data_IF_868471632993
#
_entry.id   IF_868471632993
#
_cell.length_a   1.000
_cell.length_b   1.000
_cell.length_c   1.000
_cell.angle_alpha   90.00
_cell.angle_beta   90.00
_cell.angle_gamma   90.00
#
_symmetry.space_group_name_H-M   'P 1'
#
loop_
_entity.id
_entity.type
_entity.pdbx_description
1 polymer ?
#
# COMPACT_ATOMS: atom_id res chain seq x y z
N UNK A 1 43.59 26.45 -41.76
CA UNK A 1 43.32 25.05 -40.69
C UNK A 1 42.14 25.09 -39.99
N UNK A 2 40.83 24.47 -40.35
CA UNK A 2 39.84 24.20 -39.83
C UNK A 2 39.79 23.31 -38.83
N UNK A 3 39.62 23.95 -37.60
CA UNK A 3 39.58 23.15 -36.28
C UNK A 3 38.30 22.45 -36.58
N UNK A 4 38.59 20.96 -36.44
CA UNK A 4 37.44 20.14 -36.15
C UNK A 4 36.41 20.40 -34.86
N UNK A 5 35.43 20.53 -35.18
CA UNK A 5 34.02 21.06 -34.38
C UNK A 5 33.68 19.66 -33.30
N UNK A 6 33.92 19.35 -32.05
CA UNK A 6 33.45 19.04 -31.50
C UNK A 6 32.28 18.43 -31.28
N UNK A 7 31.32 17.17 -30.87
CA UNK A 7 30.21 17.01 -31.13
C UNK A 7 29.49 17.44 -29.89
N UNK A 8 28.45 17.99 -29.61
CA UNK A 8 27.78 18.21 -28.43
C UNK A 8 27.67 17.31 -27.10
N UNK A 9 28.23 17.54 -26.30
CA UNK A 9 28.05 16.86 -25.04
C UNK A 9 26.71 16.57 -24.90
N UNK A 10 26.23 15.40 -24.74
CA UNK A 10 24.89 14.86 -24.13
C UNK A 10 24.64 15.55 -23.03
N UNK A 11 23.09 16.19 -22.88
CA UNK A 11 22.94 16.13 -21.40
C UNK A 11 22.91 15.96 -20.46
N UNK A 12 23.23 15.75 -19.15
CA UNK A 12 23.32 14.76 -17.96
C UNK A 12 21.87 14.45 -17.79
N UNK A 13 21.34 13.21 -18.22
CA UNK A 13 20.05 12.88 -17.54
C UNK A 13 20.52 12.33 -16.33
N UNK A 14 19.48 12.86 -15.56
CA UNK A 14 19.07 12.44 -14.19
C UNK A 14 18.66 11.45 -13.74
N UNK A 15 19.19 10.42 -12.89
CA UNK A 15 18.93 8.91 -12.65
C UNK A 15 17.49 8.74 -12.48
N UNK A 16 16.79 7.76 -12.99
CA UNK A 16 15.91 7.95 -12.42
C UNK A 16 15.26 7.79 -10.82
N UNK A 17 14.20 8.19 -10.34
CA UNK A 17 13.86 8.18 -9.06
C UNK A 17 14.15 6.83 -9.07
N UNK A 18 14.90 6.63 -7.35
CA UNK A 18 14.90 4.93 -6.67
C UNK A 18 14.26 4.08 -6.79
N UNK A 19 13.19 3.45 -7.70
CA UNK A 19 12.25 2.87 -7.37
C UNK A 19 12.22 2.01 -6.06
N UNK A 20 11.61 2.69 -5.01
CA UNK A 20 11.49 1.85 -3.64
C UNK A 20 11.36 0.47 -3.53
N UNK A 21 12.18 -0.11 -3.92
CA UNK A 21 12.63 -1.47 -3.99
C UNK A 21 12.04 -2.50 -2.38
N UNK A 22 10.86 -2.72 -2.43
CA UNK A 22 10.81 -4.04 -1.00
C UNK A 22 11.63 -5.09 -1.14
N UNK A 23 12.48 -4.75 0.04
CA UNK A 23 13.62 -5.83 0.43
C UNK A 23 12.31 -7.89 0.10
N UNK A 24 13.26 -8.61 -0.82
CA UNK A 24 12.59 -9.60 -0.42
C UNK A 24 11.76 -10.30 0.92
N UNK A 25 10.89 -10.56 1.32
CA UNK A 25 10.24 -11.05 2.37
C UNK A 25 10.36 -12.35 2.64
N UNK A 26 10.56 -13.13 3.88
CA UNK A 26 10.53 -14.17 4.22
C UNK A 26 9.05 -15.26 3.84
N UNK A 27 9.26 -16.37 3.84
CA UNK A 27 7.92 -17.11 4.23
C UNK A 27 7.33 -16.54 5.28
N UNK A 28 7.42 -16.32 6.41
CA UNK A 28 7.11 -16.16 7.73
C UNK A 28 6.09 -14.55 7.39
N UNK A 29 6.70 -13.43 6.99
CA UNK A 29 6.24 -12.29 6.79
C UNK A 29 5.29 -12.44 5.60
N UNK A 30 5.12 -13.67 4.69
CA UNK A 30 4.00 -13.57 3.49
C UNK A 30 3.10 -13.90 4.44
N UNK A 31 2.81 -14.76 5.38
CA UNK A 31 1.92 -15.42 6.10
C UNK A 31 1.09 -14.33 7.09
N UNK A 32 2.18 -13.69 7.58
CA UNK A 32 1.75 -12.91 8.77
C UNK A 32 1.00 -11.51 7.86
N UNK A 33 1.37 -11.26 6.31
CA UNK A 33 0.40 -10.60 5.55
C UNK A 33 -0.60 -11.09 5.09
N UNK A 34 -0.33 -12.70 4.78
CA UNK A 34 -2.14 -13.58 4.87
C UNK A 34 -3.05 -13.17 5.71
N UNK A 35 -2.42 -13.58 6.97
CA UNK A 35 -3.20 -13.45 8.55
C UNK A 35 -4.38 -11.81 8.20
N UNK A 36 -3.16 -10.80 8.63
CA UNK A 36 -3.65 -9.22 8.49
C UNK A 36 -4.60 -9.27 7.86
N UNK A 37 -4.56 -9.88 6.39
CA UNK A 37 -5.28 -9.65 4.97
C UNK A 37 -6.78 -10.00 5.46
N UNK A 38 -6.93 -11.51 5.47
CA UNK A 38 -8.06 -12.00 6.24
C UNK A 38 -8.89 -11.33 7.51
N UNK A 39 -7.89 -11.23 8.33
CA UNK A 39 -8.79 -10.18 9.57
C UNK A 39 -9.08 -9.28 9.43
N UNK A 40 -8.02 -8.22 8.53
CA UNK A 40 -8.99 -6.89 7.88
C UNK A 40 -9.93 -6.79 6.98
N UNK A 41 -10.46 -7.99 5.93
CA UNK A 41 -11.22 -8.09 5.69
C UNK A 41 -12.71 -8.58 6.17
N UNK A 42 -12.22 -9.53 7.26
CA UNK A 42 -13.26 -10.43 7.67
C UNK A 42 -13.78 -9.10 8.73
N UNK A 43 -13.31 -7.99 9.59
CA UNK A 43 -13.10 -7.14 10.07
C UNK A 43 -14.22 -5.61 9.18
N UNK A 44 -13.44 -5.55 7.90
CA UNK A 44 -14.22 -4.61 7.22
C UNK A 44 -16.04 -5.13 6.18
N UNK A 45 -15.96 -6.30 6.05
CA UNK A 45 -17.28 -6.81 5.39
C UNK A 45 -18.26 -6.45 7.22
N UNK A 46 -17.81 -6.85 7.98
CA UNK A 46 -18.61 -6.28 9.29
C UNK A 46 -20.29 -7.26 9.03
N UNK A 47 -19.66 -8.63 9.17
CA UNK A 47 -20.71 -9.72 9.06
C UNK A 47 -22.01 -10.01 9.98
N UNK A 48 -21.34 -9.23 11.32
CA UNK A 48 -22.29 -8.84 12.12
C UNK A 48 -23.28 -8.14 11.96
N UNK A 49 -23.18 -6.97 10.83
CA UNK A 49 -24.57 -6.27 10.96
C UNK A 49 -24.71 -5.02 12.07
N UNK A 50 -23.70 -4.95 12.83
CA UNK A 50 -24.48 -4.32 14.00
C UNK A 50 -25.46 -4.79 15.07
N UNK A 51 -25.87 -6.16 14.73
CA UNK A 51 -26.20 -7.23 15.46
C UNK A 51 -25.84 -7.38 17.19
N UNK A 52 -24.49 -7.30 17.16
CA UNK A 52 -24.14 -7.89 18.40
C UNK A 52 -22.85 -6.30 18.54
N UNK A 53 -23.41 -5.44 18.95
CA UNK A 53 -22.54 -4.46 19.32
C UNK A 53 -21.90 -4.04 20.84
N UNK A 54 -21.05 -4.74 21.06
CA UNK A 54 -20.16 -4.94 22.32
C UNK A 54 -19.47 -4.13 22.78
N UNK A 55 -19.58 -2.91 22.04
CA UNK A 55 -19.31 -1.68 22.08
C UNK A 55 -19.75 -0.37 20.97
N UNK A 56 -20.09 0.95 22.24
CA UNK A 56 -20.96 1.63 21.33
C UNK A 56 -20.27 2.62 19.83
N UNK A 57 -19.91 1.61 19.11
CA UNK A 57 -19.38 1.90 17.49
C UNK A 57 -20.32 3.59 16.72
N UNK A 58 -21.18 3.08 17.36
CA UNK A 58 -22.66 4.05 16.61
C UNK A 58 -22.66 5.54 17.05
N UNK A 59 -21.05 6.49 17.56
CA UNK A 59 -21.22 7.66 17.92
C UNK A 59 -20.61 8.65 16.83
N UNK A 60 -21.27 9.65 16.40
CA UNK A 60 -20.93 9.85 14.98
C UNK A 60 -19.49 10.69 15.24
N UNK A 61 -18.98 10.70 16.27
CA UNK A 61 -17.53 11.50 15.97
C UNK A 61 -16.35 10.30 16.45
N UNK A 62 -16.50 9.65 16.88
CA UNK A 62 -15.26 8.20 17.20
C UNK A 62 -15.43 6.77 16.66
N UNK A 63 -16.57 6.45 16.50
CA UNK A 63 -16.65 5.02 15.39
C UNK A 63 -16.34 4.90 13.87
N UNK A 64 -15.59 5.52 13.23
CA UNK A 64 -15.14 4.55 12.59
C UNK A 64 -13.46 4.63 12.04
N UNK A 65 -12.62 4.99 13.19
CA UNK A 65 -11.23 5.19 13.55
C UNK A 65 -10.88 3.42 13.17
N UNK A 66 -11.41 2.51 13.55
CA UNK A 66 -11.12 1.23 13.80
C UNK A 66 -10.92 0.68 12.51
N UNK A 67 -12.02 0.80 11.69
CA UNK A 67 -12.17 0.53 9.98
C UNK A 67 -11.50 1.73 9.10
N UNK A 68 -10.86 2.65 9.66
CA UNK A 68 -9.84 2.95 8.90
C UNK A 68 -8.38 2.56 9.24
N UNK A 69 -8.27 2.13 10.53
CA UNK A 69 -7.35 1.42 10.53
C UNK A 69 -6.99 0.02 10.15
N UNK A 70 -8.16 -0.63 9.75
CA UNK A 70 -8.13 -1.91 9.05
C UNK A 70 -8.29 -1.82 7.78
N UNK A 71 -8.87 -0.60 6.92
CA UNK A 71 -8.77 -0.34 5.99
C UNK A 71 -7.05 0.00 5.24
N UNK A 72 -6.59 0.26 6.67
CA UNK A 72 -5.16 0.56 6.04
C UNK A 72 -4.27 -0.62 6.27
N UNK A 73 -4.60 -1.47 6.99
CA UNK A 73 -3.90 -2.64 7.67
C UNK A 73 -4.17 -3.59 6.61
N UNK A 74 -5.45 -3.53 5.96
CA UNK A 74 -5.96 -4.12 4.59
C UNK A 74 -4.85 -4.09 3.33
N UNK A 75 -4.73 -2.96 3.02
CA UNK A 75 -3.86 -1.97 1.77
C UNK A 75 -2.75 -2.67 2.10
N UNK A 76 -2.19 -1.99 3.59
CA UNK A 76 -0.46 -2.64 3.90
C UNK A 76 -0.34 -4.05 3.86
N UNK A 77 -1.21 -5.08 3.89
CA UNK A 77 -1.23 -6.16 3.70
C UNK A 77 -1.27 -6.96 2.21
N UNK A 78 -1.87 -6.49 1.37
CA UNK A 78 -2.03 -6.29 -0.09
C UNK A 78 -0.64 -5.80 -0.82
N UNK A 79 -0.05 -5.04 -0.59
CA UNK A 79 1.29 -4.27 -0.75
C UNK A 79 2.39 -5.27 -0.51
N UNK A 80 2.21 -5.70 0.81
CA UNK A 80 3.09 -6.63 1.51
C UNK A 80 3.11 -7.90 0.50
N UNK A 81 2.47 -8.00 0.36
CA UNK A 81 2.07 -9.29 -0.98
C UNK A 81 2.64 -9.34 -2.24
N UNK A 82 3.05 -7.88 -2.32
CA UNK A 82 3.04 -7.60 -3.90
C UNK A 82 2.09 -7.49 -4.64
N UNK A 83 0.81 -7.52 -4.16
CA UNK A 83 -0.56 -7.22 -5.19
C UNK A 83 -0.33 -5.94 -5.44
N UNK A 84 -0.24 -5.28 -6.87
CA UNK A 84 -0.61 -4.15 -7.52
C UNK A 84 -2.12 -3.71 -7.13
N UNK A 85 -2.63 -2.86 -6.61
CA UNK A 85 -4.02 -1.96 -6.21
C UNK A 85 -4.12 -1.39 -7.76
N UNK A 86 -4.94 -1.80 -9.09
CA UNK A 86 -5.06 -1.38 -10.40
C UNK A 86 -5.31 0.37 -10.46
N UNK A 87 -6.43 0.63 -9.44
CA UNK A 87 -6.70 2.20 -9.53
C UNK A 87 -6.08 3.21 -8.51
N UNK A 88 -4.79 2.69 -7.83
CA UNK A 88 -4.31 3.61 -6.56
C UNK A 88 -3.33 4.05 -7.65
N UNK A 89 -3.03 3.94 -8.53
CA UNK A 89 -1.80 4.96 -9.60
C UNK A 89 -2.31 6.21 -10.41
N UNK A 90 -2.72 7.06 -10.19
CA UNK A 90 -3.33 8.18 -10.43
C UNK A 90 -1.92 8.59 -10.92
N UNK A 91 -1.84 8.70 -12.16
CA UNK A 91 -0.81 9.10 -13.38
C UNK A 91 -0.57 10.76 -12.44
#
# INVERSE_FOLDING_TARGET
MTIPELPPIPPKVAPPPAVVQVPPRGGWSKFLAILVLLLSGLYLINPTLGVFELLPDNLPLVGNLDEAFFTLAFVSALASLGLRIPFLHKR
#
